data_IF_691953259644
#
_entry.id   IF_691953259644
#
_cell.length_a   1.000
_cell.length_b   1.000
_cell.length_c   1.000
_cell.angle_alpha   90.00
_cell.angle_beta   90.00
_cell.angle_gamma   90.00
#
_symmetry.space_group_name_H-M   'P 1'
#
loop_
_entity.id
_entity.type
_entity.pdbx_description
1 polymer ?
#
# COMPACT_ATOMS: atom_id res chain seq x y z
N UNK A 1 47.45 2.79 -12.73
CA UNK A 1 46.40 2.34 -13.95
C UNK A 1 46.50 0.63 -13.20
N UNK A 2 45.26 0.15 -13.09
CA UNK A 2 43.71 0.40 -13.27
C UNK A 2 43.28 -0.83 -12.86
N UNK A 3 42.30 -1.22 -12.24
CA UNK A 3 41.40 -2.45 -12.16
C UNK A 3 41.82 -3.38 -11.38
N UNK A 4 41.08 -3.63 -10.12
CA UNK A 4 39.93 -4.14 -9.95
C UNK A 4 39.03 -3.99 -8.53
N UNK A 5 38.41 -3.31 -8.37
CA UNK A 5 37.43 -2.60 -7.10
C UNK A 5 36.10 -3.12 -7.97
N UNK A 6 36.31 -4.78 -8.53
CA UNK A 6 35.29 -5.03 -9.11
C UNK A 6 34.02 -6.05 -8.86
N UNK A 7 34.55 -6.46 -7.27
CA UNK A 7 33.74 -7.32 -6.87
C UNK A 7 33.70 -7.26 -5.53
N UNK A 8 33.25 -6.59 -4.63
CA UNK A 8 32.93 -6.32 -3.66
C UNK A 8 31.63 -5.76 -3.00
N UNK A 9 31.42 -4.91 -4.26
CA UNK A 9 30.33 -3.70 -4.34
C UNK A 9 28.66 -4.67 -4.95
N UNK A 10 29.27 -6.17 -4.91
CA UNK A 10 27.50 -6.77 -4.93
C UNK A 10 26.57 -7.17 -3.99
N UNK A 11 27.43 -7.08 -2.65
CA UNK A 11 26.31 -7.57 -1.33
C UNK A 11 25.92 -5.90 -0.59
N UNK A 12 26.00 -4.85 -1.51
CA UNK A 12 24.91 -3.86 -0.85
C UNK A 12 23.61 -3.81 -1.98
N UNK A 13 23.44 -4.40 -2.12
CA UNK A 13 22.43 -4.42 -3.48
C UNK A 13 21.31 -5.25 -2.72
N UNK A 14 21.00 -6.10 -1.62
CA UNK A 14 20.20 -6.63 -0.81
C UNK A 14 19.60 -6.16 0.19
N UNK A 15 20.44 -5.31 0.89
CA UNK A 15 20.27 -4.55 2.41
C UNK A 15 19.28 -2.78 2.32
N UNK A 16 19.26 -2.51 0.70
CA UNK A 16 18.33 -1.24 0.56
C UNK A 16 16.99 -1.13 0.42
N UNK A 17 16.54 -1.71 1.96
CA UNK A 17 14.96 -1.03 2.30
C UNK A 17 13.60 -2.30 1.89
N UNK A 18 13.31 -3.44 2.73
CA UNK A 18 12.24 -3.70 2.76
C UNK A 18 11.47 -3.07 3.71
N UNK A 19 10.98 -1.84 3.96
CA UNK A 19 10.59 -1.03 4.43
C UNK A 19 8.55 -1.35 3.63
N UNK A 20 8.41 -1.98 4.34
CA UNK A 20 6.71 -2.35 3.45
C UNK A 20 6.10 -1.69 4.36
N UNK A 21 5.68 -0.25 3.43
CA UNK A 21 4.94 0.72 4.09
C UNK A 21 3.36 0.12 4.50
N UNK A 22 3.32 0.00 5.79
CA UNK A 22 2.07 -0.21 5.98
C UNK A 22 0.94 0.83 6.80
N UNK A 23 -0.04 1.49 6.30
CA UNK A 23 -0.63 2.41 6.69
C UNK A 23 -2.22 2.36 7.22
N UNK A 24 -2.73 2.62 7.93
CA UNK A 24 -3.78 1.87 8.66
C UNK A 24 -4.88 3.20 8.94
N UNK A 25 -5.92 3.65 8.27
CA UNK A 25 -7.02 4.65 9.05
C UNK A 25 -8.45 4.25 9.42
N UNK A 26 -8.93 4.47 10.06
CA UNK A 26 -10.09 4.51 10.67
C UNK A 26 -10.95 5.63 10.13
N UNK A 27 -12.01 5.09 9.40
CA UNK A 27 -12.95 6.57 8.46
C UNK A 27 -14.72 5.96 8.91
N UNK A 28 -15.19 6.70 8.75
CA UNK A 28 -16.52 6.77 9.11
C UNK A 28 -17.56 7.42 7.86
N UNK A 29 -18.10 5.83 7.22
CA UNK A 29 -18.46 6.43 5.68
C UNK A 29 -19.80 5.27 5.80
N UNK A 30 -20.77 5.68 5.27
CA UNK A 30 -22.42 5.39 5.15
C UNK A 30 -22.99 5.09 6.63
N UNK A 31 -22.40 6.08 7.26
CA UNK A 31 -22.81 5.91 9.04
C UNK A 31 -22.41 4.52 9.52
N UNK A 32 -21.30 3.93 9.37
CA UNK A 32 -20.26 2.77 9.37
C UNK A 32 -18.94 2.89 9.74
N UNK A 33 -18.25 2.51 10.52
CA UNK A 33 -16.51 2.72 10.89
C UNK A 33 -15.84 1.30 9.88
N UNK A 34 -15.32 2.30 9.37
CA UNK A 34 -14.19 1.43 8.22
C UNK A 34 -12.93 1.93 8.47
N UNK A 35 -12.34 0.84 8.62
CA UNK A 35 -10.38 0.72 8.58
C UNK A 35 -10.33 0.24 7.75
N UNK A 36 -9.56 1.56 6.79
CA UNK A 36 -9.06 1.13 5.73
C UNK A 36 -7.36 1.24 6.10
N UNK A 37 -6.38 0.52 5.63
CA UNK A 37 -5.28 -0.14 4.94
C UNK A 37 -5.02 -0.09 3.63
N UNK A 38 -3.49 0.16 3.96
CA UNK A 38 -2.84 0.46 2.40
C UNK A 38 -1.09 -0.75 2.60
N UNK A 39 -1.10 -1.29 1.88
CA UNK A 39 0.03 -2.26 2.19
C UNK A 39 0.49 -2.21 0.90
N UNK A 40 1.66 -1.94 1.17
CA UNK A 40 2.79 -1.89 0.40
C UNK A 40 3.76 -2.89 -0.21
N UNK A 41 3.83 -3.64 -0.71
CA UNK A 41 4.09 -4.94 -1.53
C UNK A 41 5.36 -4.56 -2.65
N UNK A 42 6.59 -5.00 -2.11
CA UNK A 42 7.67 -4.49 -2.41
C UNK A 42 8.02 -5.76 -3.07
N UNK A 43 7.52 -5.65 -4.74
CA UNK A 43 7.83 -6.85 -5.70
C UNK A 43 8.92 -6.57 -6.32
N UNK A 44 9.81 -7.64 -7.13
CA UNK A 44 10.92 -7.02 -7.79
C UNK A 44 10.65 -7.13 -8.93
N UNK A 45 10.06 -7.21 -9.34
CA UNK A 45 9.49 -6.43 -10.82
C UNK A 45 8.18 -5.74 -10.84
N UNK A 46 7.39 -5.90 -10.21
CA UNK A 46 6.28 -5.05 -10.11
C UNK A 46 5.47 -4.25 -8.83
N UNK A 47 6.23 -3.54 -8.14
CA UNK A 47 5.88 -3.12 -6.53
C UNK A 47 4.24 -2.68 -6.60
N UNK A 48 3.56 -2.81 -5.67
CA UNK A 48 2.05 -2.68 -5.69
C UNK A 48 1.69 -2.27 -4.01
N UNK A 49 0.43 -1.48 -4.20
CA UNK A 49 -0.15 -1.33 -2.72
C UNK A 49 -1.57 -2.35 -2.89
N UNK A 50 -1.53 -3.10 -1.72
CA UNK A 50 -2.99 -3.55 -1.56
C UNK A 50 -3.93 -2.56 -0.48
N UNK A 51 -4.99 -2.25 -1.20
CA UNK A 51 -6.23 -1.21 -0.52
C UNK A 51 -6.89 -2.64 0.09
N UNK A 52 -7.30 -2.38 1.74
CA UNK A 52 -8.20 -3.22 1.78
C UNK A 52 -9.20 -2.25 2.90
N UNK A 53 -10.23 -2.79 3.05
CA UNK A 53 -11.51 -2.06 4.02
C UNK A 53 -11.87 -2.93 5.23
N UNK A 54 -11.81 -2.91 6.18
CA UNK A 54 -12.15 -3.70 7.09
C UNK A 54 -13.47 -2.94 7.64
N UNK A 55 -14.50 -3.89 8.43
CA UNK A 55 -15.40 -2.85 9.26
C UNK A 55 -14.87 -3.20 10.98
N UNK A 56 -16.15 -2.35 11.87
CA UNK A 56 -16.02 -2.12 12.92
C UNK A 56 -15.74 -3.28 13.96
N UNK A 57 -16.16 -4.54 13.22
CA UNK A 57 -16.09 -6.28 13.75
C UNK A 57 -14.42 -6.56 13.00
N UNK A 58 -13.52 -5.80 12.29
CA UNK A 58 -12.47 -6.23 11.54
C UNK A 58 -12.73 -7.41 10.42
N UNK A 59 -13.73 -7.58 9.53
CA UNK A 59 -14.37 -8.45 8.79
C UNK A 59 -13.82 -8.07 7.57
N UNK A 60 -13.15 -8.08 6.66
CA UNK A 60 -12.63 -7.80 5.48
C UNK A 60 -13.95 -7.46 4.52
N UNK A 61 -14.51 -6.22 3.99
CA UNK A 61 -15.56 -5.93 3.85
C UNK A 61 -15.01 -5.73 1.79
N UNK A 62 -13.91 -5.89 1.76
CA UNK A 62 -12.96 -5.09 -0.21
C UNK A 62 -11.75 -5.31 0.39
N UNK A 63 -10.53 -5.81 -0.76
CA UNK A 63 -9.75 -5.33 -1.48
C UNK A 63 -9.14 -5.61 -2.37
N UNK A 64 -8.63 -4.30 -2.72
CA UNK A 64 -8.57 -3.31 -4.53
C UNK A 64 -6.51 -3.56 -4.29
N UNK A 65 -6.31 -3.99 -5.70
CA UNK A 65 -4.63 -3.33 -5.79
C UNK A 65 -4.27 -2.13 -6.49
N UNK A 66 -3.36 -1.45 -5.87
CA UNK A 66 -3.55 -0.21 -6.14
C UNK A 66 -2.25 0.16 -6.77
N UNK A 67 -1.73 1.65 -7.39
CA UNK A 67 -0.24 1.85 -7.36
C UNK A 67 0.56 2.28 -6.12
N UNK A 68 1.81 1.57 -6.03
CA UNK A 68 2.44 1.66 -4.35
C UNK A 68 2.52 3.14 -4.27
N UNK A 69 2.13 4.44 -5.15
CA UNK A 69 2.33 5.79 -4.61
C UNK A 69 0.91 5.96 -4.42
N UNK A 70 0.34 5.32 -4.52
CA UNK A 70 -1.29 5.74 -3.49
C UNK A 70 -1.33 6.25 -2.46
N UNK A 71 -1.58 7.27 -2.20
CA UNK A 71 -2.07 8.01 -0.97
C UNK A 71 -3.20 7.89 -0.23
N UNK A 72 -2.88 7.08 0.86
CA UNK A 72 -3.84 6.94 1.82
C UNK A 72 -4.00 8.01 2.79
N UNK A 73 -5.47 8.43 2.33
CA UNK A 73 -5.71 10.16 3.36
C UNK A 73 -7.32 9.89 3.88
N UNK A 74 -7.70 10.10 4.55
CA UNK A 74 -9.05 10.34 5.22
C UNK A 74 -9.86 10.35 4.52
N UNK A 75 -10.02 11.75 3.28
CA UNK A 75 -10.33 12.07 2.36
C UNK A 75 -10.68 10.51 1.19
N UNK A 76 -9.05 9.78 0.69
CA UNK A 76 -9.25 8.95 -0.74
C UNK A 76 -9.96 8.03 0.65
N UNK A 77 -10.11 7.86 1.81
CA UNK A 77 -10.25 6.31 2.49
C UNK A 77 -12.15 6.69 2.65
N UNK A 78 -12.96 7.68 2.70
CA UNK A 78 -14.44 7.90 2.65
C UNK A 78 -14.95 7.64 1.32
N UNK A 79 -14.05 8.60 0.56
CA UNK A 79 -14.23 8.69 -1.09
C UNK A 79 -14.51 6.66 -1.42
N UNK A 80 -13.57 6.13 -0.80
CA UNK A 80 -13.50 4.69 -1.41
C UNK A 80 -14.69 4.09 -0.41
N UNK A 81 -14.64 4.37 0.60
CA UNK A 81 -15.57 3.67 1.05
C UNK A 81 -17.00 3.81 0.29
N UNK A 82 -17.23 5.26 0.66
CA UNK A 82 -18.69 5.74 -0.13
C UNK A 82 -19.01 5.42 -1.69
N UNK A 83 -17.81 4.92 -2.29
CA UNK A 83 -17.95 4.27 -4.14
C UNK A 83 -18.28 2.87 -3.66
N UNK A 84 -18.44 2.41 -2.59
CA UNK A 84 -19.12 0.90 -2.37
C UNK A 84 -17.69 0.02 -2.48
N UNK A 85 -16.21 0.67 -2.22
CA UNK A 85 -15.05 -0.25 -2.68
C UNK A 85 -14.62 -0.31 -4.28
N UNK A 86 -15.31 0.41 -4.76
CA UNK A 86 -14.67 0.23 -6.22
C UNK A 86 -13.38 0.66 -6.63
N UNK A 87 -12.63 0.07 -7.25
CA UNK A 87 -11.43 0.04 -7.69
C UNK A 87 -10.88 1.98 -7.93
N UNK A 88 -10.24 2.43 -7.16
CA UNK A 88 -10.24 3.47 -6.90
C UNK A 88 -9.52 3.80 -8.07
N UNK A 89 -9.80 4.59 -9.09
CA UNK A 89 -9.22 5.15 -10.48
C UNK A 89 -8.13 5.80 -10.50
N UNK A 90 -6.55 5.15 -10.90
CA UNK A 90 -5.46 6.18 -10.66
C UNK A 90 -5.72 7.01 -11.25
N UNK A 91 -5.70 8.53 -10.72
CA UNK A 91 -5.49 9.47 -11.59
C UNK A 91 -4.27 10.53 -11.02
#
# INVERSE_FOLDING_TARGET
>A
TLVKTASEFVRRHEQQLHATLHQSITVTANAARVTVSLDIVPDEDNPHGLLSAADETGEELAQVRVAPSFKLNRASAVAWAESGFAKPAGR
#
